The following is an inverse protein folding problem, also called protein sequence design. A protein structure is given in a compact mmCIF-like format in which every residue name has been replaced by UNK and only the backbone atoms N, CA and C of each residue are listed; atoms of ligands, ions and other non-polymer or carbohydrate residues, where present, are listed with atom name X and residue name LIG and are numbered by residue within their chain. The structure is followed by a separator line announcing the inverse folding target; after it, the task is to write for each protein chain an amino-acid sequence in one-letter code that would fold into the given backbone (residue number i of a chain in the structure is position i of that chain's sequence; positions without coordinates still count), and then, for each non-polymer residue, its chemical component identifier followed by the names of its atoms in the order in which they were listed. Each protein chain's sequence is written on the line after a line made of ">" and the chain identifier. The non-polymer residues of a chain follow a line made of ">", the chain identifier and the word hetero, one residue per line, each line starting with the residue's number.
data_IF_986075051224
#
_entry.id   IF_986075051224
#
_cell.length_a   1.000
_cell.length_b   1.000
_cell.length_c   1.000
_cell.angle_alpha   90.00
_cell.angle_beta   90.00
_cell.angle_gamma   90.00
#
_symmetry.space_group_name_H-M   'P 1'
#
loop_
_entity.id
_entity.type
_entity.pdbx_description
1 polymer ?
#
# COMPACT_ATOMS: atom_id res chain seq x y z
N UNK A 1 36.60 6.50 -6.23
CA UNK A 1 35.92 8.00 -6.54
C UNK A 1 35.15 8.18 -5.16
N UNK A 2 35.07 9.66 -4.54
CA UNK A 2 34.64 9.68 -3.02
C UNK A 2 32.75 9.96 -3.24
N UNK A 3 31.73 9.67 -2.17
CA UNK A 3 30.52 9.79 -2.42
C UNK A 3 29.98 10.92 -2.62
N UNK A 4 30.68 12.12 -1.97
CA UNK A 4 30.09 13.54 -2.68
C UNK A 4 30.11 13.35 -4.03
N UNK A 5 31.31 13.20 -5.23
CA UNK A 5 31.41 12.98 -6.16
C UNK A 5 30.11 12.19 -7.16
N UNK A 6 30.12 11.01 -6.71
CA UNK A 6 29.52 9.90 -6.71
C UNK A 6 27.72 10.57 -6.75
N UNK A 7 27.22 11.04 -6.05
CA UNK A 7 25.94 11.32 -5.63
C UNK A 7 25.73 12.85 -6.42
N UNK A 8 26.82 13.85 -6.63
CA UNK A 8 26.67 15.20 -7.26
C UNK A 8 26.12 14.39 -8.62
N UNK A 9 26.93 13.41 -9.38
CA UNK A 9 26.69 12.70 -10.60
C UNK A 9 25.91 11.93 -11.04
N UNK A 10 24.99 11.37 -9.88
CA UNK A 10 23.83 10.56 -9.81
C UNK A 10 23.00 11.87 -9.99
N UNK A 11 22.55 12.73 -9.12
CA UNK A 11 21.85 13.97 -9.00
C UNK A 11 21.97 14.43 -10.80
N UNK A 12 22.71 14.81 -10.99
CA UNK A 12 22.54 15.44 -12.81
C UNK A 12 22.10 14.50 -13.28
N UNK A 13 22.29 13.29 -13.40
CA UNK A 13 21.81 12.23 -14.30
C UNK A 13 20.19 11.93 -14.24
N UNK A 14 19.63 11.99 -12.82
CA UNK A 14 18.12 11.78 -12.45
C UNK A 14 17.42 12.95 -12.35
N UNK A 15 18.07 14.21 -12.20
CA UNK A 15 16.95 15.33 -12.10
C UNK A 15 16.32 15.95 -13.48
N UNK A 16 16.21 15.39 -14.65
CA UNK A 16 15.38 14.84 -15.45
C UNK A 16 14.19 13.93 -15.58
N UNK A 17 14.38 12.93 -14.47
CA UNK A 17 13.25 11.46 -14.80
C UNK A 17 12.86 11.38 -13.50
N UNK A 18 13.32 12.27 -12.09
CA UNK A 18 13.06 12.02 -10.84
C UNK A 18 12.52 13.56 -10.25
N UNK A 19 11.67 13.50 -9.28
CA UNK A 19 11.08 14.76 -8.82
C UNK A 19 11.86 14.60 -7.67
N UNK A 20 12.32 13.41 -6.72
CA UNK A 20 12.95 13.06 -5.95
C UNK A 20 14.71 12.89 -6.25
N UNK A 21 15.27 12.94 -7.12
CA UNK A 21 16.46 12.41 -7.66
C UNK A 21 17.59 12.80 -6.71
N UNK A 22 17.60 13.52 -5.89
CA UNK A 22 18.68 13.35 -4.28
C UNK A 22 18.66 12.74 -3.46
N UNK A 23 17.17 11.96 -3.08
CA UNK A 23 16.74 10.98 -2.72
C UNK A 23 16.70 9.78 -3.39
N UNK A 24 16.45 9.35 -4.36
CA UNK A 24 16.80 8.10 -5.18
C UNK A 24 18.39 7.85 -5.20
N UNK A 25 18.54 8.91 -5.20
CA UNK A 25 20.72 8.73 -5.62
C UNK A 25 21.27 8.60 -3.95
N UNK A 26 20.59 8.81 -2.89
CA UNK A 26 20.99 8.55 -1.58
C UNK A 26 20.77 7.47 -1.48
N UNK A 27 19.46 6.81 -1.83
CA UNK A 27 18.78 5.99 -0.83
C UNK A 27 19.58 4.65 -2.34
N UNK A 28 19.90 4.95 -3.45
CA UNK A 28 20.63 3.85 -3.79
C UNK A 28 22.00 3.57 -3.93
N UNK A 29 22.72 4.52 -3.60
CA UNK A 29 24.13 4.45 -2.70
C UNK A 29 23.93 3.89 -1.36
N UNK A 30 23.35 4.31 -0.68
CA UNK A 30 22.96 3.40 0.83
C UNK A 30 22.50 2.33 0.61
N UNK A 31 21.93 1.23 0.28
CA UNK A 31 22.02 0.22 -0.50
C UNK A 31 22.83 -0.99 -0.99
N UNK A 32 24.05 -0.29 -1.77
CA UNK A 32 25.28 -0.90 -2.29
C UNK A 32 26.27 -0.40 -1.43
N UNK A 33 26.11 0.28 -0.43
CA UNK A 33 27.03 0.20 0.73
C UNK A 33 26.68 -0.12 2.23
N UNK A 34 25.77 -0.85 2.13
CA UNK A 34 25.35 -1.43 3.67
C UNK A 34 24.88 -0.12 4.43
N UNK A 35 24.79 0.85 3.97
CA UNK A 35 24.65 1.94 5.06
C UNK A 35 23.85 3.30 5.19
N UNK A 36 23.64 3.79 6.39
CA UNK A 36 22.25 5.16 6.34
C UNK A 36 22.53 6.26 5.24
N UNK A 37 21.25 6.61 4.70
CA UNK A 37 21.91 8.14 3.88
C UNK A 37 22.60 8.93 4.89
N UNK A 38 22.17 8.73 6.36
CA UNK A 38 23.09 9.91 7.37
C UNK A 38 24.96 9.56 7.14
N UNK A 39 25.19 8.50 6.87
CA UNK A 39 26.47 8.03 6.84
C UNK A 39 27.27 9.56 5.51
N UNK A 40 26.61 9.43 4.60
CA UNK A 40 26.97 10.40 3.59
C UNK A 40 27.37 11.93 4.20
N UNK A 41 26.44 12.49 5.00
CA UNK A 41 26.51 13.70 5.76
C UNK A 41 27.70 13.33 6.60
N UNK A 42 28.37 12.59 7.27
CA UNK A 42 29.01 12.21 8.47
C UNK A 42 30.83 12.00 7.08
N UNK A 43 30.81 11.30 6.27
CA UNK A 43 31.98 11.32 5.54
C UNK A 43 31.67 10.97 4.26
N UNK A 44 31.78 12.58 3.84
CA UNK A 44 31.40 12.96 2.25
C UNK A 44 32.74 12.35 1.52
N UNK A 45 34.06 12.67 2.14
CA UNK A 45 35.22 11.99 1.16
C UNK A 45 35.73 11.29 0.96
N UNK A 46 35.07 9.61 1.72
CA UNK A 46 35.11 8.63 1.78
C UNK A 46 35.27 8.01 0.02
N UNK A 47 36.16 6.75 0.14
CA UNK A 47 36.35 6.65 -1.07
C UNK A 47 35.46 5.30 -0.86
N UNK A 48 34.80 5.01 -2.69
CA UNK A 48 34.43 3.83 -2.85
C UNK A 48 34.90 3.09 -3.82
N UNK A 49 34.34 1.47 -3.18
CA UNK A 49 35.28 0.87 -4.21
C UNK A 49 34.93 0.58 -5.78
N UNK A 50 35.52 0.08 -6.98
CA UNK A 50 34.91 0.14 -7.98
C UNK A 50 34.11 -0.63 -8.45
N UNK A 51 33.76 -2.23 -7.59
CA UNK A 51 32.74 -2.86 -7.66
C UNK A 51 31.40 -2.35 -7.10
N UNK A 52 31.65 -1.13 -5.94
CA UNK A 52 30.14 -0.69 -5.44
C UNK A 52 29.97 -0.05 -6.58
N UNK A 53 30.87 0.73 -7.15
CA UNK A 53 30.75 1.59 -8.27
C UNK A 53 30.16 1.45 -9.83
N UNK A 54 30.52 0.13 -9.96
CA UNK A 54 29.35 -0.29 -10.89
C UNK A 54 28.11 -1.00 -10.71
N UNK A 55 27.74 -1.64 -9.20
CA UNK A 55 26.52 -1.97 -8.59
C UNK A 55 25.69 -0.22 -8.46
N UNK A 56 26.32 0.38 -8.37
CA UNK A 56 25.83 1.99 -8.09
C UNK A 56 25.45 2.37 -9.30
N UNK A 57 26.28 2.25 -10.24
CA UNK A 57 25.94 2.99 -12.05
C UNK A 57 24.59 1.85 -12.95
N UNK A 58 24.88 0.73 -12.41
CA UNK A 58 23.70 -0.41 -12.81
C UNK A 58 22.62 0.19 -12.38
N UNK A 59 22.06 0.19 -10.61
CA UNK A 59 21.24 0.54 -10.33
C UNK A 59 20.59 2.02 -11.13
N UNK A 60 21.53 3.05 -11.08
CA UNK A 60 21.37 4.51 -11.33
C UNK A 60 20.88 4.46 -12.80
N UNK A 61 21.43 3.64 -13.44
CA UNK A 61 21.05 3.48 -15.41
C UNK A 61 19.53 2.87 -15.10
N UNK A 62 19.41 2.22 -14.28
CA UNK A 62 17.54 1.52 -14.62
C UNK A 62 16.87 2.55 -13.61
N UNK A 63 17.11 3.34 -13.08
CA UNK A 63 16.58 4.44 -12.40
C UNK A 63 16.28 5.47 -13.70
N UNK A 64 17.23 5.96 -14.09
CA UNK A 64 16.88 6.60 -15.74
C UNK A 64 16.26 6.24 -16.32
N UNK A 65 15.92 4.95 -16.47
CA UNK A 65 14.68 4.51 -17.19
C UNK A 65 13.53 4.21 -16.52
N UNK A 66 13.24 4.54 -15.41
CA UNK A 66 11.93 5.41 -14.70
C UNK A 66 11.28 4.36 -13.92
N UNK A 67 12.54 2.97 -13.59
CA UNK A 67 11.98 1.75 -12.61
C UNK A 67 12.54 2.20 -11.52
N UNK A 68 11.11 2.35 -10.42
CA UNK A 68 11.19 2.42 -8.91
C UNK A 68 11.99 2.10 -8.36
N UNK A 69 12.38 3.17 -7.22
CA UNK A 69 13.32 3.07 -6.30
C UNK A 69 12.89 1.65 -5.44
N UNK A 70 11.76 1.73 -5.08
CA UNK A 70 11.20 0.35 -4.18
C UNK A 70 11.28 -0.83 -4.47
N UNK A 71 11.59 -1.09 -6.02
CA UNK A 71 12.04 -2.27 -6.70
C UNK A 71 13.18 -2.48 -7.25
N UNK A 72 13.98 -1.57 -7.03
CA UNK A 72 15.37 -1.25 -7.51
C UNK A 72 16.43 -2.31 -5.86
N UNK A 73 15.43 -1.69 -5.07
CA UNK A 73 15.89 -2.03 -3.36
C UNK A 73 15.25 -2.99 -3.05
N UNK A 74 13.88 -3.79 -3.63
CA UNK A 74 13.34 -4.56 -3.32
C UNK A 74 12.43 -4.71 -1.70
N UNK A 75 12.63 -3.48 -1.23
CA UNK A 75 11.60 -3.60 -0.07
C UNK A 75 11.18 -1.71 -0.17
N UNK A 76 9.98 -1.79 0.66
CA UNK A 76 9.68 -0.27 0.85
C UNK A 76 9.26 -0.54 2.10
N UNK A 77 9.32 1.20 3.32
CA UNK A 77 8.99 1.34 4.49
C UNK A 77 7.66 1.78 4.02
N UNK A 78 6.57 1.14 4.99
CA UNK A 78 5.34 1.77 5.25
C UNK A 78 4.62 1.34 6.73
N UNK A 79 3.98 2.29 7.44
CA UNK A 79 3.80 2.81 8.68
C UNK A 79 5.20 2.42 9.36
N UNK A 80 5.03 1.56 10.54
CA UNK A 80 6.35 0.90 11.41
C UNK A 80 6.97 -0.09 11.18
N UNK A 81 6.55 -0.90 9.66
CA UNK A 81 7.24 -1.67 8.77
C UNK A 81 7.80 -2.07 7.60
N UNK A 82 8.34 -2.55 7.63
CA UNK A 82 9.53 -2.75 6.24
C UNK A 82 9.24 -4.29 5.24
N UNK A 83 8.79 -3.25 4.19
CA UNK A 83 7.93 -4.58 3.32
C UNK A 83 8.69 -4.62 1.62
N UNK A 84 9.31 -6.25 2.03
CA UNK A 84 9.21 -6.92 0.45
C UNK A 84 8.33 -6.05 -0.58
N UNK A 85 8.80 -5.84 -1.64
CA UNK A 85 7.68 -5.53 -2.73
C UNK A 85 8.01 -6.44 -4.20
N UNK A 86 7.74 -6.43 -5.24
CA UNK A 86 7.60 -7.34 -5.97
C UNK A 86 6.67 -6.70 -7.05
N UNK A 87 7.12 -6.77 -8.48
CA UNK A 87 6.29 -6.23 -9.59
C UNK A 87 4.58 -6.89 -9.44
N UNK A 88 4.61 -7.69 -8.78
CA UNK A 88 3.23 -8.63 -8.75
C UNK A 88 2.58 -7.63 -8.16
N UNK A 89 2.71 -6.67 -7.03
CA UNK A 89 1.81 -6.00 -6.05
C UNK A 89 2.25 -4.06 -6.30
N UNK A 90 1.21 -3.52 -5.67
CA UNK A 90 1.06 -2.05 -5.97
C UNK A 90 2.46 -1.58 -4.91
N UNK A 91 2.93 -0.78 -5.01
CA UNK A 91 3.82 -0.43 -4.14
C UNK A 91 3.59 0.43 -3.27
N UNK A 92 3.54 0.37 -1.83
CA UNK A 92 2.85 0.79 -1.00
C UNK A 92 3.13 2.43 -0.98
N UNK A 93 1.89 3.04 -0.91
CA UNK A 93 1.68 4.62 -0.80
C UNK A 93 1.93 5.52 0.92
N UNK A 94 2.43 6.13 0.83
CA UNK A 94 1.92 7.14 2.25
C UNK A 94 0.64 7.39 2.28
N UNK A 95 0.22 7.67 1.03
CA UNK A 95 -1.36 8.16 1.70
C UNK A 95 -2.50 7.36 1.93
N UNK A 96 -2.22 5.70 1.77
CA UNK A 96 -2.27 4.76 2.24
C UNK A 96 -2.20 4.34 3.92
N UNK A 97 -1.43 5.29 4.58
CA UNK A 97 -1.29 4.80 5.90
C UNK A 97 -2.72 5.69 6.10
N UNK A 98 -3.55 6.81 5.42
CA UNK A 98 -4.65 7.19 5.85
C UNK A 98 -5.66 5.80 6.17
N UNK A 99 -5.97 5.05 5.27
CA UNK A 99 -6.29 3.61 5.25
C UNK A 99 -6.43 3.63 6.92
N UNK A 100 -5.18 3.13 7.20
CA UNK A 100 -4.82 2.44 8.38
C UNK A 100 -5.68 3.29 9.63
N UNK A 101 -5.20 4.25 9.60
CA UNK A 101 -5.14 5.78 11.02
C UNK A 101 -7.04 5.10 10.75
N UNK A 102 -8.11 5.59 9.89
CA UNK A 102 -9.29 5.73 9.84
C UNK A 102 -9.72 4.41 10.11
N UNK A 103 -8.79 2.95 10.12
CA UNK A 103 -9.37 1.85 10.41
C UNK A 103 -9.46 1.90 12.19
N UNK A 104 -8.00 2.14 12.58
CA UNK A 104 -7.47 2.39 14.10
C UNK A 104 -8.63 3.42 14.79
N UNK A 105 -8.79 4.42 14.17
CA UNK A 105 -10.20 5.30 14.72
C UNK A 105 -11.41 4.50 15.39
N UNK A 106 -11.88 3.94 14.05
CA UNK A 106 -13.03 3.23 14.39
C UNK A 106 -12.71 2.18 15.26
N UNK A 107 -12.15 1.08 15.09
CA UNK A 107 -11.52 0.15 16.11
C UNK A 107 -11.66 0.67 17.62
N UNK A 108 -11.53 1.68 17.75
CA UNK A 108 -10.90 2.55 19.15
C UNK A 108 -11.96 3.17 19.81
N UNK A 109 -13.24 3.42 18.78
CA UNK A 109 -14.40 3.29 19.29
C UNK A 109 -15.25 2.60 19.50
N UNK A 110 -15.23 1.40 19.23
CA UNK A 110 -15.91 -0.18 19.58
C UNK A 110 -15.24 -0.84 20.98
N UNK A 111 -16.08 -1.26 21.69
CA UNK A 111 -15.57 -2.60 22.67
C UNK A 111 -14.74 -3.04 22.14
N UNK A 112 -13.25 -3.24 21.49
CA UNK A 112 -12.70 -4.22 20.92
C UNK A 112 -12.66 -5.64 22.29
N UNK A 113 -13.04 -6.25 21.17
CA UNK A 113 -13.00 -7.67 22.15
C UNK A 113 -11.35 -8.36 22.06
N UNK A 114 -10.88 -9.64 22.66
CA UNK A 114 -10.26 -10.31 22.04
C UNK A 114 -9.99 -11.23 20.76
N UNK A 115 -11.38 -10.92 20.16
CA UNK A 115 -11.94 -11.40 19.39
C UNK A 115 -11.89 -10.57 17.37
N UNK A 116 -12.01 -9.41 18.06
CA UNK A 116 -11.90 -8.83 16.44
C UNK A 116 -11.10 -9.43 15.77
N UNK A 117 -12.04 -9.15 14.35
CA UNK A 117 -11.47 -9.76 13.40
C UNK A 117 -11.40 -8.64 11.82
N UNK A 118 -10.70 -8.72 11.60
CA UNK A 118 -10.23 -7.62 10.61
C UNK A 118 -9.91 -8.48 9.17
N UNK A 119 -10.64 -7.58 8.04
CA UNK A 119 -10.60 -8.66 6.20
C UNK A 119 -10.23 -7.33 5.95
N UNK A 120 -8.98 -7.09 4.96
CA UNK A 120 -8.09 -6.59 3.94
C UNK A 120 -8.20 -7.00 2.94
N UNK A 121 -9.04 -6.84 1.92
CA UNK A 121 -9.31 -6.96 0.45
C UNK A 121 -8.62 -6.37 -0.66
N UNK A 122 -7.98 -7.26 -1.46
CA UNK A 122 -6.85 -6.65 -2.27
C UNK A 122 -5.64 -6.23 -1.32
N UNK A 123 -5.03 -7.21 -0.71
CA UNK A 123 -4.02 -6.99 0.42
C UNK A 123 -2.80 -6.61 -0.38
N UNK A 124 -2.17 -7.23 -1.70
CA UNK A 124 -0.87 -6.75 -2.30
C UNK A 124 -0.06 -7.41 -1.27
N UNK A 125 0.96 -6.54 -1.10
CA UNK A 125 2.54 -6.52 -0.06
C UNK A 125 1.39 -6.80 1.36
N UNK A 126 0.65 -6.85 1.81
CA UNK A 126 0.04 -7.17 2.92
C UNK A 126 0.37 -5.63 3.88
N UNK A 127 0.46 -4.57 3.19
CA UNK A 127 0.93 -3.48 3.90
C UNK A 127 -0.31 -2.94 5.35
N UNK A 128 -1.53 -3.17 4.63
CA UNK A 128 -2.73 -2.88 5.32
C UNK A 128 -2.78 -3.92 6.34
N UNK A 129 -3.02 -4.89 6.16
CA UNK A 129 -3.41 -6.50 7.00
C UNK A 129 -2.35 -5.89 8.30
N UNK A 130 -1.18 -5.89 8.03
CA UNK A 130 0.35 -5.93 8.41
C UNK A 130 0.30 -5.04 9.40
N UNK A 131 -0.08 -4.09 9.16
CA UNK A 131 -0.22 -2.91 9.86
C UNK A 131 -1.64 -2.75 10.40
N UNK A 132 -1.94 -3.07 10.48
CA UNK A 132 -3.35 -3.37 11.26
C UNK A 132 -3.14 -4.59 12.64
N UNK A 133 -2.34 -5.22 11.56
CA UNK A 133 -1.89 -6.54 12.92
C UNK A 133 -0.98 -5.85 13.87
N UNK A 134 -0.14 -5.78 13.53
CA UNK A 134 0.85 -4.70 14.61
C UNK A 134 0.12 -4.07 15.87
N UNK A 135 -0.51 -3.32 15.45
CA UNK A 135 -1.09 -2.12 16.53
C UNK A 135 -1.96 -2.87 17.25
N UNK A 136 -3.14 -3.98 16.12
CA UNK A 136 -3.75 -5.09 17.36
C UNK A 136 -3.43 -6.12 17.65
N UNK A 137 -2.42 -6.29 18.33
CA UNK A 137 -1.74 -7.50 18.65
C UNK A 137 -2.64 -8.91 19.37
N UNK A 138 -4.10 -8.44 19.20
CA UNK A 138 -4.94 -9.07 20.19
C UNK A 138 -6.19 -9.58 18.64
N UNK A 139 -5.92 -9.08 18.06
CA UNK A 139 -7.19 -9.16 16.21
C UNK A 139 -6.81 -10.21 15.83
N UNK A 140 -7.60 -10.94 15.28
CA UNK A 140 -7.32 -11.41 13.45
C UNK A 140 -7.28 -10.95 12.21
N UNK A 141 -6.44 -10.98 11.77
CA UNK A 141 -6.47 -9.84 10.53
C UNK A 141 -6.13 -11.16 9.29
N UNK A 142 -7.19 -10.82 8.79
CA UNK A 142 -7.22 -11.42 7.32
C UNK A 142 -6.70 -10.82 6.23
N UNK A 143 -5.93 -11.19 5.09
CA UNK A 143 -5.68 -10.71 3.79
C UNK A 143 -5.82 -11.24 2.53
N UNK A 144 -6.28 -10.91 1.81
CA UNK A 144 -6.85 -11.57 0.73
C UNK A 144 -6.28 -11.11 -0.85
N UNK A 145 -6.04 -11.68 -2.05
CA UNK A 145 -5.38 -10.84 -3.16
C UNK A 145 -5.84 -11.99 -3.91
N UNK A 146 -6.23 -11.66 -5.89
CA UNK A 146 -6.69 -12.59 -6.48
C UNK A 146 -4.83 -12.94 -7.00
N UNK A 147 -4.10 -12.67 -6.51
CA UNK A 147 -2.81 -12.50 -7.07
C UNK A 147 -1.70 -14.19 -6.36
N UNK A 148 -1.62 -14.79 -6.24
CA UNK A 148 -1.06 -16.06 -5.42
C UNK A 148 0.49 -15.24 -5.27
N UNK A 149 1.12 -15.14 -6.05
CA UNK A 149 2.59 -14.24 -5.99
C UNK A 149 2.49 -12.89 -4.87
N UNK A 150 1.45 -11.94 -4.55
CA UNK A 150 0.79 -11.50 -3.64
C UNK A 150 0.73 -11.85 -2.30
N UNK A 151 0.21 -12.94 -2.24
CA UNK A 151 -0.43 -13.44 -1.31
C UNK A 151 0.81 -14.26 -0.09
N UNK A 152 1.65 -14.77 -1.06
CA UNK A 152 2.84 -15.31 -1.00
C UNK A 152 3.99 -14.32 -0.47
N UNK A 153 3.99 -13.00 -0.94
CA UNK A 153 4.42 -11.69 -0.56
C UNK A 153 4.35 -11.36 0.58
N UNK A 154 3.19 -10.92 0.84
CA UNK A 154 2.41 -10.78 1.97
C UNK A 154 2.90 -11.77 3.34
N UNK A 155 2.61 -13.12 2.97
CA UNK A 155 3.33 -14.13 4.07
C UNK A 155 4.56 -13.71 4.05
N UNK A 156 5.66 -13.78 3.35
CA UNK A 156 6.83 -13.33 3.93
C UNK A 156 6.99 -12.14 4.43
N UNK A 157 6.43 -11.29 4.31
CA UNK A 157 5.80 -9.61 4.90
C UNK A 157 5.90 -9.94 6.11
N UNK A 158 4.83 -10.77 6.53
CA UNK A 158 4.35 -11.07 8.12
C UNK A 158 5.51 -11.69 8.48
N UNK A 159 6.33 -12.98 8.18
CA UNK A 159 7.69 -13.36 8.61
C UNK A 159 8.69 -12.46 8.97
N UNK A 160 8.81 -11.55 8.10
CA UNK A 160 9.52 -10.66 7.75
C UNK A 160 9.57 -9.40 9.24
N UNK A 161 8.36 -9.24 9.34
CA UNK A 161 8.11 -8.26 10.41
C UNK A 161 7.81 -8.75 11.78
N UNK A 162 7.16 -10.21 11.68
CA UNK A 162 7.26 -10.93 12.83
C UNK A 162 6.16 -10.65 13.57
N UNK A 163 5.23 -10.55 12.39
CA UNK A 163 3.54 -10.49 12.86
C UNK A 163 2.79 -11.51 12.78
N UNK A 164 2.18 -12.41 13.62
CA UNK A 164 1.84 -13.72 13.91
C UNK A 164 0.25 -13.87 13.90
N UNK A 165 -0.55 -12.60 14.03
CA UNK A 165 -1.76 -12.69 14.18
C UNK A 165 -2.50 -12.10 12.69
N UNK A 166 -1.44 -12.27 11.51
CA UNK A 166 -2.44 -11.99 10.19
C UNK A 166 -2.21 -13.50 9.31
N UNK A 167 -3.40 -13.84 8.23
CA UNK A 167 -3.01 -14.89 7.53
C UNK A 167 -3.27 -14.49 6.34
N UNK A 168 -2.97 -14.77 4.97
CA UNK A 168 -3.52 -14.59 3.75
C UNK A 168 -3.57 -15.68 3.05
N UNK A 169 -4.60 -15.86 1.87
CA UNK A 169 -5.21 -16.28 1.38
C UNK A 169 -5.60 -16.04 -0.48
N UNK A 170 -5.66 -16.44 -1.11
CA UNK A 170 -5.86 -16.75 -2.59
C UNK A 170 -7.49 -16.59 -2.64
N UNK A 171 -7.89 -15.18 -3.00
CA UNK A 171 -9.28 -15.24 -3.06
C UNK A 171 -9.92 -13.85 -4.03
N UNK A 172 -10.79 -14.67 -4.86
CA UNK A 172 -11.25 -13.16 -5.89
C UNK A 172 -12.15 -12.28 -5.00
N UNK A 173 -11.86 -11.29 -4.28
CA UNK A 173 -12.90 -10.47 -3.34
C UNK A 173 -13.32 -11.54 -2.47
N UNK A 174 -14.61 -11.95 -2.04
CA UNK A 174 -15.14 -12.60 -0.97
C UNK A 174 -15.11 -14.15 -1.22
N UNK A 175 -14.62 -14.63 -2.73
CA UNK A 175 -15.18 -15.96 -3.10
C UNK A 175 -14.98 -17.08 -2.06
N UNK A 176 -13.40 -16.57 -1.39
CA UNK A 176 -12.66 -18.15 -0.52
C UNK A 176 -13.13 -17.31 1.06
N UNK A 177 -14.35 -16.73 1.26
CA UNK A 177 -14.26 -16.29 2.62
C UNK A 177 -15.56 -16.71 3.44
N UNK A 178 -16.58 -17.70 2.61
CA UNK A 178 -17.98 -17.69 3.17
C UNK A 178 -17.87 -18.84 5.01
N UNK A 179 -16.44 -19.48 5.09
CA UNK A 179 -16.43 -19.60 6.20
C UNK A 179 -16.07 -18.49 7.45
N UNK A 180 -15.50 -17.70 7.52
CA UNK A 180 -14.05 -16.98 7.68
C UNK A 180 -15.35 -15.76 8.31
N UNK A 181 -16.43 -14.83 7.72
CA UNK A 181 -17.61 -14.25 8.58
C UNK A 181 -17.78 -14.56 9.77
N UNK A 182 -18.22 -13.85 10.38
CA UNK A 182 -18.25 -11.78 9.87
C UNK A 182 -16.74 -11.09 10.61
N UNK A 183 -16.71 -10.17 10.26
CA UNK A 183 -15.78 -9.19 10.20
C UNK A 183 -15.91 -7.69 11.23
N UNK A 184 -15.50 -7.53 12.00
CA UNK A 184 -16.07 -5.94 12.61
C UNK A 184 -15.50 -5.08 11.31
N UNK A 185 -14.28 -4.97 10.50
CA UNK A 185 -13.92 -3.86 9.78
C UNK A 185 -13.22 -4.75 8.51
N UNK A 186 -13.90 -4.20 7.63
CA UNK A 186 -13.18 -4.62 6.35
C UNK A 186 -12.63 -3.47 5.14
N UNK A 187 -11.40 -3.59 5.21
CA UNK A 187 -10.60 -2.67 4.62
C UNK A 187 -10.07 -3.06 3.17
N UNK A 188 -9.98 -1.99 2.55
CA UNK A 188 -9.71 -2.31 1.04
C UNK A 188 -9.21 -0.93 0.32
N UNK A 189 -8.31 -0.97 -0.52
CA UNK A 189 -7.38 -0.33 -1.18
C UNK A 189 -7.76 -1.29 -2.58
N UNK A 190 -8.34 -0.80 -3.06
CA UNK A 190 -8.59 -1.58 -5.07
C UNK A 190 -8.64 -0.77 -5.53
N UNK A 191 -8.10 -1.58 -6.84
CA UNK A 191 -7.80 -0.75 -8.18
C UNK A 191 -9.00 -0.11 -8.35
N UNK A 192 -8.50 1.52 -8.50
CA UNK A 192 -9.51 2.70 -8.77
C UNK A 192 -9.07 3.97 -9.75
N UNK A 193 -8.45 3.48 -10.78
CA UNK A 193 -8.08 4.38 -11.81
C UNK A 193 -8.50 3.54 -13.16
N UNK A 194 -8.90 4.92 -13.85
CA UNK A 194 -9.69 4.96 -14.84
C UNK A 194 -8.87 3.89 -15.82
N UNK A 195 -8.98 2.99 -17.31
CA UNK A 195 -8.16 2.93 -18.20
C UNK A 195 -7.87 3.78 -19.19
N UNK A 196 -8.35 4.45 -19.19
CA UNK A 196 -8.12 5.87 -20.00
C UNK A 196 -7.12 7.32 -19.53
N UNK A 197 -6.70 6.74 -18.01
CA UNK A 197 -6.16 7.62 -17.48
C UNK A 197 -4.83 7.93 -17.62
N UNK A 198 -4.61 9.21 -18.35
CA UNK A 198 -2.78 9.34 -18.63
C UNK A 198 -1.81 9.23 -17.73
N UNK A 199 -2.28 8.80 -16.67
CA UNK A 199 -1.04 8.76 -15.35
C UNK A 199 -0.81 7.30 -15.36
N UNK A 200 -1.52 6.48 -16.06
CA UNK A 200 -0.86 4.89 -16.25
C UNK A 200 0.40 5.14 -17.24
N UNK A 201 0.28 6.10 -17.94
CA UNK A 201 1.79 6.09 -18.98
C UNK A 201 2.84 7.37 -18.11
N UNK A 202 2.76 7.28 -17.36
CA UNK A 202 3.99 8.25 -16.22
C UNK A 202 4.52 7.72 -15.24
N UNK A 203 5.77 8.46 -14.49
CA UNK A 203 6.24 8.03 -13.52
C UNK A 203 6.42 6.40 -13.18
N UNK A 204 6.55 6.02 -11.69
CA UNK A 204 7.00 4.99 -11.57
C UNK A 204 5.58 4.21 -11.99
N UNK A 205 4.09 4.19 -12.05
CA UNK A 205 3.00 3.45 -11.87
C UNK A 205 3.01 2.74 -13.17
N UNK A 206 3.76 3.09 -14.48
CA UNK A 206 4.03 2.30 -15.85
C UNK A 206 4.56 0.98 -15.49
N UNK A 207 5.44 0.88 -14.07
CA UNK A 207 5.97 -0.20 -13.71
C UNK A 207 5.73 -1.01 -12.93
N UNK A 208 4.07 -0.79 -12.62
CA UNK A 208 2.96 -1.42 -11.44
C UNK A 208 2.20 -2.38 -12.19
N UNK A 209 1.38 -3.59 -11.79
CA UNK A 209 0.65 -4.53 -12.38
C UNK A 209 -0.39 -3.83 -12.96
N UNK A 210 -1.31 -3.59 -14.27
CA UNK A 210 -2.08 -2.83 -14.41
C UNK A 210 -3.44 -3.42 -13.66
N UNK A 211 -3.46 -4.50 -12.87
CA UNK A 211 -4.20 -5.67 -12.42
C UNK A 211 -4.40 -4.52 -10.79
N UNK A 212 -3.52 -4.23 -10.32
CA UNK A 212 -3.48 -3.44 -9.10
C UNK A 212 -3.98 -1.85 -9.40
N UNK A 213 -4.08 -1.35 -11.32
CA UNK A 213 -4.34 0.23 -10.64
C UNK A 213 -5.77 0.10 -11.29
N UNK A 214 -6.09 -0.45 -12.41
CA UNK A 214 -7.62 -0.23 -12.83
C UNK A 214 -8.45 -1.03 -12.94
N UNK A 215 -9.64 -0.10 -12.91
CA UNK A 215 -11.07 -0.92 -12.82
C UNK A 215 -11.85 -0.09 -13.97
N UNK A 216 -12.75 -1.04 -14.11
CA UNK A 216 -13.87 -0.37 -15.11
C UNK A 216 -14.62 0.65 -14.50
N UNK A 217 -15.54 1.29 -14.89
CA UNK A 217 -16.76 2.10 -14.17
C UNK A 217 -16.36 3.35 -13.95
N UNK A 218 -14.93 3.67 -14.87
CA UNK A 218 -14.10 5.09 -14.36
C UNK A 218 -13.60 4.93 -13.10
N UNK A 219 -13.03 3.75 -12.71
CA UNK A 219 -12.55 3.26 -11.44
C UNK A 219 -13.05 2.62 -10.63
N UNK A 220 -14.46 2.56 -10.43
CA UNK A 220 -15.41 2.42 -9.21
C UNK A 220 -15.74 1.12 -9.72
N UNK A 221 -15.74 0.20 -10.53
CA UNK A 221 -15.91 -1.21 -10.47
C UNK A 221 -16.56 -1.69 -9.38
N UNK A 222 -14.83 -2.22 -8.62
CA UNK A 222 -14.69 -2.80 -7.98
C UNK A 222 -15.31 -2.32 -6.55
N UNK A 223 -15.15 -1.25 -6.44
CA UNK A 223 -16.06 -0.58 -4.83
C UNK A 223 -17.16 -0.68 -5.03
N UNK A 224 -18.13 -0.98 -6.07
CA UNK A 224 -19.41 -1.15 -6.59
C UNK A 224 -19.44 -2.29 -6.21
N UNK A 225 -18.70 -3.41 -6.45
CA UNK A 225 -18.65 -4.97 -6.01
C UNK A 225 -18.88 -4.92 -4.91
N UNK A 226 -17.37 -4.30 -4.02
CA UNK A 226 -17.49 -4.68 -2.74
C UNK A 226 -18.75 -4.49 -1.83
N UNK A 227 -19.15 -3.02 -1.77
CA UNK A 227 -20.08 -2.22 -1.96
C UNK A 227 -21.23 -3.35 -1.41
N UNK A 228 -21.52 -4.28 -2.34
CA UNK A 228 -23.16 -5.06 -2.58
C UNK A 228 -22.99 -5.87 -1.81
N UNK A 229 -21.45 -6.53 -1.72
CA UNK A 229 -21.51 -7.91 -0.91
C UNK A 229 -21.01 -8.38 0.23
N UNK A 230 -19.74 -7.16 0.81
CA UNK A 230 -19.61 -6.80 1.78
C UNK A 230 -20.68 -7.35 3.21
N UNK A 231 -21.68 -6.45 3.27
CA UNK A 231 -22.78 -6.52 4.32
C UNK A 231 -22.86 -8.19 4.31
N UNK A 232 -22.85 -9.23 3.79
CA UNK A 232 -23.05 -10.38 3.90
C UNK A 232 -21.87 -10.97 4.87
N UNK A 233 -20.70 -10.59 4.99
CA UNK A 233 -19.73 -10.40 5.93
C UNK A 233 -19.18 -9.81 7.10
N UNK A 234 -19.50 -8.93 7.15
CA UNK A 234 -20.03 -7.63 8.42
C UNK A 234 -20.76 -8.49 9.52
N UNK A 235 -20.06 -8.14 11.14
CA UNK A 235 -20.13 -8.21 11.95
C UNK A 235 -21.67 -7.39 12.06
N UNK A 236 -22.67 -7.22 13.21
CA UNK A 236 -23.53 -6.00 13.25
C UNK A 236 -22.14 -4.74 13.88
N UNK A 237 -23.00 -3.67 13.20
CA UNK A 237 -22.04 -2.84 13.43
C UNK A 237 -20.63 -2.29 13.01
N UNK A 238 -20.34 -3.29 12.14
CA UNK A 238 -19.01 -3.54 11.27
C UNK A 238 -18.89 -2.24 10.71
N UNK A 239 -17.59 -2.23 9.90
CA UNK A 239 -17.54 -1.16 9.68
C UNK A 239 -16.76 -1.00 7.93
N UNK A 240 -17.10 -0.72 6.42
CA UNK A 240 -16.06 -0.81 5.36
C UNK A 240 -15.88 0.14 5.17
N UNK A 241 -14.26 0.43 4.80
CA UNK A 241 -13.56 1.36 4.44
C UNK A 241 -12.72 1.38 3.42
N UNK A 242 -12.81 2.14 2.68
CA UNK A 242 -11.94 2.17 1.16
C UNK A 242 -10.77 3.28 0.81
N UNK A 243 -10.01 3.03 0.46
CA UNK A 243 -8.95 4.19 -0.72
C UNK A 243 -9.85 4.60 -2.00
N UNK A 244 -9.98 5.27 -2.05
CA UNK A 244 -10.07 5.94 -3.62
C UNK A 244 -9.53 6.80 -4.17
N UNK A 245 -9.92 7.19 -5.27
CA UNK A 245 -9.39 8.47 -6.02
C UNK A 245 -9.57 10.07 -5.35
N UNK A 246 -8.92 10.76 -5.64
CA UNK A 246 -9.45 12.02 -4.96
C UNK A 246 -10.62 12.80 -5.30
N UNK A 247 -11.32 12.52 -6.16
CA UNK A 247 -12.50 12.91 -6.64
C UNK A 247 -13.43 11.74 -7.15
N UNK A 248 -13.17 10.53 -6.16
CA UNK A 248 -14.06 9.56 -6.09
C UNK A 248 -15.13 9.47 -4.58
N UNK A 249 -14.70 10.15 -4.10
CA UNK A 249 -15.28 10.32 -2.81
C UNK A 249 -17.04 10.36 -2.57
N UNK A 250 -17.63 11.35 -3.63
CA UNK A 250 -18.67 11.47 -3.45
C UNK A 250 -19.42 10.20 -4.38
N UNK A 251 -19.24 9.51 -4.72
CA UNK A 251 -19.46 8.39 -5.99
C UNK A 251 -20.08 7.23 -4.59
N UNK A 252 -18.31 6.87 -3.85
CA UNK A 252 -18.39 5.71 -2.88
C UNK A 252 -19.40 6.59 -1.63
N UNK A 253 -19.30 7.43 -0.92
CA UNK A 253 -20.89 7.61 0.29
C UNK A 253 -22.16 7.45 -0.77
N UNK A 254 -22.37 7.31 -1.84
CA UNK A 254 -23.91 7.18 -2.89
C UNK A 254 -24.10 5.99 -2.76
N UNK A 255 -22.47 5.31 -2.90
CA UNK A 255 -22.99 3.47 -2.81
C UNK A 255 -23.02 2.96 -1.74
N UNK A 256 -22.44 3.48 -1.06
CA UNK A 256 -22.71 3.22 0.91
C UNK A 256 -24.02 3.80 1.14
N UNK A 257 -24.42 4.63 0.63
CA UNK A 257 -25.73 5.15 1.22
C UNK A 257 -26.63 4.58 0.45
N UNK A 258 -26.68 4.11 -0.44
CA UNK A 258 -28.21 3.46 -1.18
C UNK A 258 -27.92 2.26 -1.06
N UNK A 259 -26.55 1.27 -0.38
CA UNK A 259 -26.75 0.13 0.20
C UNK A 259 -27.18 -0.14 1.46
N UNK A 260 -27.48 1.23 2.29
CA UNK A 260 -28.14 0.98 3.14
C UNK A 260 -27.28 1.38 4.87
N UNK A 261 -25.83 1.57 4.07
CA UNK A 261 -24.95 1.76 5.58
C UNK A 261 -24.91 3.02 5.99
N UNK A 262 -24.62 3.92 6.93
CA UNK A 262 -24.83 4.76 7.90
C UNK A 262 -23.36 5.17 8.44
N UNK A 263 -23.68 6.28 9.43
CA UNK A 263 -22.72 7.05 9.72
C UNK A 263 -21.28 7.12 8.21
N UNK A 264 -21.61 7.51 7.03
CA UNK A 264 -21.22 7.20 6.11
C UNK A 264 -20.67 8.59 6.04
N UNK A 265 -18.53 8.51 5.49
CA UNK A 265 -18.05 9.94 5.75
C UNK A 265 -16.59 9.52 4.85
N UNK A 266 -16.23 11.01 4.96
CA UNK A 266 -14.94 10.59 3.63
C UNK A 266 -13.63 11.38 4.91
N UNK A 267 -12.73 11.07 4.53
CA UNK A 267 -11.50 11.43 5.20
C UNK A 267 -9.93 11.62 4.00
N UNK A 268 -9.71 12.91 4.77
CA UNK A 268 -8.69 13.68 3.84
C UNK A 268 -7.21 13.11 4.21
N UNK A 269 -6.00 13.19 2.76
CA UNK A 269 -4.69 12.71 3.47
C UNK A 269 -4.34 14.31 3.77
N UNK A 270 -2.65 13.99 3.86
CA UNK A 270 -1.80 14.94 4.00
C UNK A 270 -2.15 15.78 3.19
N UNK A 271 -1.93 16.19 2.19
CA UNK A 271 -2.62 16.75 0.66
C UNK A 271 -3.60 17.41 0.94
N UNK A 272 -4.74 17.55 1.97
CA UNK A 272 -6.05 17.98 1.54
C UNK A 272 -7.16 17.08 0.63
N UNK A 273 -6.58 16.35 0.15
CA UNK A 273 -8.07 15.27 -1.03
C UNK A 273 -8.35 14.23 -0.15
N UNK A 274 -9.61 14.10 -0.68
CA UNK A 274 -10.32 13.45 0.10
C UNK A 274 -9.37 11.98 -0.66
N UNK A 275 -9.55 10.88 0.40
CA UNK A 275 -8.51 9.88 -0.02
C UNK A 275 -9.51 8.78 0.72
N UNK A 276 -9.97 8.86 1.88
CA UNK A 276 -10.25 7.27 2.23
C UNK A 276 -12.07 7.85 2.51
N UNK A 277 -13.05 6.91 2.50
CA UNK A 277 -14.60 6.51 2.72
C UNK A 277 -14.85 5.84 3.56
N UNK A 278 -15.63 5.50 4.93
CA UNK A 278 -16.11 4.55 5.24
C UNK A 278 -17.58 4.70 5.43
N UNK A 279 -18.55 3.23 5.88
CA UNK A 279 -19.87 3.46 6.32
C UNK A 279 -19.85 2.27 7.43
N UNK A 280 -20.73 2.35 8.07
CA UNK A 280 -20.98 1.75 9.31
C UNK A 280 -22.20 0.50 9.12
N UNK A 281 -22.08 -0.67 9.19
CA UNK A 281 -23.53 -1.66 8.66
C UNK A 281 -24.28 -1.88 10.25
N UNK A 282 -25.45 -1.81 9.88
CA UNK A 282 -25.85 -1.86 10.99
C UNK A 282 -27.34 -2.26 11.18
N UNK A 283 -27.46 -3.51 9.99
CA UNK A 283 -28.50 -4.30 9.74
C UNK A 283 -27.99 -5.58 10.36
N UNK A 284 -28.70 -5.81 10.94
CA UNK A 284 -29.18 -7.47 11.76
C UNK A 284 -29.30 -8.96 10.75
#
# INVERSE_FOLDING_TARGET
>A
MRIELLLKGAYERLNFVSETAQLDAQLLLAHVLDVSTSYFYTWPEKQVSDDNIRVFDDLLSRREQGEPVAYLLGHQAFWSLELEVSPCTLIPRADTERLVEVALQVLEQTDQTPTTRILDLGTGTGAVALSLAAELPHSTVIGVDLIDGAVELAGRNATRNRIRNATFLQSSWFDALQEQAPFEVIVSNPPYIDPDDKHLSQGDVRFEPKSALIADNHGLADIEHIVATAPDFLAPQGYLIFEHGYDQAAAVREYLTTRGFTKVASFQDLGGNDRVTMGQWTQV
#
